data_IF_202187683246
#
_entry.id   IF_202187683246
#
_cell.length_a   1.000
_cell.length_b   1.000
_cell.length_c   1.000
_cell.angle_alpha   90.00
_cell.angle_beta   90.00
_cell.angle_gamma   90.00
#
_symmetry.space_group_name_H-M   'P 1'
#
loop_
_entity.id
_entity.type
_entity.pdbx_description
1 polymer ?
#
# COMPACT_ATOMS: atom_id res chain seq x y z
N UNK A 1 4.27 23.74 32.06
CA UNK A 1 5.08 23.18 31.70
C UNK A 1 5.85 21.94 32.14
N UNK A 2 5.73 20.78 31.17
CA UNK A 2 7.17 20.27 31.09
C UNK A 2 6.78 18.89 30.47
N UNK A 3 7.15 18.73 29.17
CA UNK A 3 7.48 17.30 28.17
C UNK A 3 7.95 16.14 28.51
N UNK A 4 7.14 15.20 28.64
CA UNK A 4 7.85 13.94 28.97
C UNK A 4 7.54 12.90 27.94
N UNK A 5 7.94 11.71 27.24
CA UNK A 5 7.53 11.38 26.17
C UNK A 5 9.13 10.80 25.66
N UNK A 6 9.85 10.08 25.89
CA UNK A 6 11.30 9.58 25.74
C UNK A 6 11.11 9.16 24.15
N UNK A 7 12.08 9.61 23.48
CA UNK A 7 12.56 9.54 22.04
C UNK A 7 13.82 8.21 21.46
N UNK A 8 13.72 7.42 22.07
CA UNK A 8 14.95 6.45 22.01
C UNK A 8 14.84 5.04 22.17
N UNK A 9 13.43 4.41 22.22
CA UNK A 9 12.88 2.99 22.76
C UNK A 9 11.85 2.62 21.56
N UNK A 10 11.02 3.99 20.59
CA UNK A 10 10.43 3.56 20.00
C UNK A 10 10.42 3.59 18.12
N UNK A 11 12.13 3.92 18.25
CA UNK A 11 12.94 3.81 16.75
C UNK A 11 13.25 2.57 16.34
N UNK A 12 13.82 1.74 16.95
CA UNK A 12 14.66 0.71 16.60
C UNK A 12 12.98 -0.44 16.54
N UNK A 13 12.12 -0.59 17.82
CA UNK A 13 11.14 -1.12 17.10
C UNK A 13 10.38 -1.25 16.08
N UNK A 14 9.87 0.25 15.91
CA UNK A 14 9.16 0.93 14.44
C UNK A 14 9.85 0.39 13.44
N UNK A 15 10.95 0.51 13.21
CA UNK A 15 12.09 0.42 12.50
C UNK A 15 12.14 -1.42 12.07
N UNK A 16 12.48 -1.97 12.54
CA UNK A 16 11.67 -3.90 12.76
C UNK A 16 10.17 -4.17 12.10
N UNK A 17 9.78 -3.17 12.74
CA UNK A 17 7.83 -3.78 12.51
C UNK A 17 7.73 -3.09 10.95
N UNK A 18 8.13 -1.85 10.15
CA UNK A 18 8.62 -1.65 8.72
C UNK A 18 9.44 -2.56 7.99
N UNK A 19 10.22 -3.16 8.59
CA UNK A 19 11.06 -4.24 7.76
C UNK A 19 10.56 -5.66 7.99
N UNK A 20 10.19 -5.88 9.03
CA UNK A 20 8.83 -7.33 8.75
C UNK A 20 7.39 -6.87 8.19
N UNK A 21 6.94 -5.98 8.33
CA UNK A 21 5.70 -5.84 7.22
C UNK A 21 5.78 -5.58 5.90
N UNK A 22 7.42 -5.12 5.47
CA UNK A 22 7.83 -5.26 4.18
C UNK A 22 7.94 -6.64 3.50
N UNK A 23 8.27 -7.32 4.14
CA UNK A 23 8.61 -8.26 3.80
C UNK A 23 7.52 -9.04 3.29
N UNK A 24 6.58 -9.27 4.50
CA UNK A 24 5.50 -9.57 4.90
C UNK A 24 4.37 -9.40 3.20
N UNK A 25 4.32 -8.17 3.16
CA UNK A 25 3.56 -7.57 1.83
C UNK A 25 4.60 -8.03 0.66
N UNK A 26 5.91 -8.03 0.37
CA UNK A 26 6.74 -8.45 -0.87
C UNK A 26 6.12 -10.24 -0.33
N UNK A 27 6.14 -11.02 0.45
CA UNK A 27 5.85 -12.55 0.13
C UNK A 27 4.33 -12.78 -0.30
N UNK A 28 3.05 -11.91 0.28
CA UNK A 28 1.96 -11.95 -0.27
C UNK A 28 1.70 -11.57 -1.93
N UNK A 29 2.82 -10.40 -2.16
CA UNK A 29 2.72 -10.13 -3.84
C UNK A 29 3.32 -11.35 -4.30
N UNK A 30 4.19 -11.90 -4.18
CA UNK A 30 4.77 -13.35 -4.61
C UNK A 30 3.32 -14.50 -4.52
N UNK A 31 2.90 -14.30 -3.43
CA UNK A 31 1.72 -15.35 -3.99
C UNK A 31 0.33 -14.72 -4.90
N UNK A 32 0.00 -13.80 -4.58
CA UNK A 32 -0.65 -13.05 -5.73
C UNK A 32 -0.21 -13.14 -7.20
N UNK A 33 0.89 -13.02 -7.44
CA UNK A 33 1.56 -13.06 -8.70
C UNK A 33 1.66 -14.62 -9.33
N UNK A 34 2.25 -15.14 -7.93
CA UNK A 34 1.64 -16.83 -8.45
C UNK A 34 0.42 -17.59 -9.13
N UNK A 35 -0.66 -17.13 -7.92
CA UNK A 35 -1.69 -17.19 -8.27
C UNK A 35 -2.54 -17.25 -9.65
N UNK A 36 -2.37 -16.00 -9.90
CA UNK A 36 -2.84 -15.14 -11.17
C UNK A 36 -2.42 -15.92 -12.48
N UNK A 37 -0.61 -16.11 -12.08
CA UNK A 37 -0.56 -17.17 -13.30
C UNK A 37 -0.47 -18.30 -13.46
N UNK A 38 -0.99 -19.45 -12.14
CA UNK A 38 -1.66 -20.77 -12.35
C UNK A 38 -2.92 -20.70 -13.03
N UNK A 39 -3.79 -19.50 -12.33
CA UNK A 39 -4.96 -19.71 -13.00
C UNK A 39 -5.57 -19.27 -14.52
N UNK A 40 -4.27 -18.20 -14.91
CA UNK A 40 -4.14 -18.16 -16.27
C UNK A 40 -3.78 -19.34 -16.93
N UNK A 41 -2.99 -20.11 -16.69
CA UNK A 41 -2.82 -21.65 -17.18
C UNK A 41 -3.55 -22.54 -17.29
N UNK A 42 -4.89 -22.47 -16.41
CA UNK A 42 -5.91 -23.31 -16.25
C UNK A 42 -7.33 -22.62 -17.33
N UNK A 43 -6.85 -21.67 -17.90
CA UNK A 43 -7.95 -21.27 -18.89
C UNK A 43 -8.90 -20.23 -18.40
N UNK A 44 -9.02 -20.03 -17.07
CA UNK A 44 -9.73 -19.32 -16.17
C UNK A 44 -8.82 -18.27 -16.86
N UNK A 45 -9.88 -16.95 -17.17
CA UNK A 45 -9.16 -15.14 -17.39
C UNK A 45 -9.76 -14.75 -16.02
N UNK A 46 -9.61 -15.23 -14.79
CA UNK A 46 -9.76 -14.08 -13.62
C UNK A 46 -10.29 -12.81 -13.84
N UNK A 47 -11.21 -12.25 -14.02
CA UNK A 47 -11.66 -11.08 -14.47
C UNK A 47 -10.88 -10.21 -13.12
N UNK A 48 -9.89 -9.23 -13.28
CA UNK A 48 -9.29 -8.82 -12.10
C UNK A 48 -9.94 -8.00 -11.07
N UNK A 49 -11.20 -7.95 -11.67
CA UNK A 49 -12.72 -7.50 -10.08
C UNK A 49 -12.74 -8.05 -9.40
N UNK A 50 -13.11 -9.38 -9.39
CA UNK A 50 -13.50 -10.97 -9.34
C UNK A 50 -12.43 -11.15 -7.90
N UNK A 51 -11.06 -11.25 -8.97
CA UNK A 51 -10.09 -11.16 -7.51
C UNK A 51 -10.09 -10.30 -6.57
N UNK A 52 -10.00 -9.14 -7.12
CA UNK A 52 -10.18 -7.94 -5.87
C UNK A 52 -11.40 -8.22 -5.37
N UNK A 53 -12.40 -8.35 -5.20
CA UNK A 53 -13.48 -8.12 -5.06
C UNK A 53 -13.56 -9.20 -3.41
N UNK A 54 -13.09 -10.84 -3.73
CA UNK A 54 -12.75 -11.36 -2.93
C UNK A 54 -11.47 -11.22 -1.91
N UNK A 55 -10.62 -10.85 -2.43
CA UNK A 55 -9.22 -10.53 -1.34
C UNK A 55 -9.70 -9.13 -0.58
N UNK A 56 -10.34 -8.57 -1.14
CA UNK A 56 -10.82 -7.15 -0.18
C UNK A 56 -11.86 -7.59 1.10
N UNK A 57 -12.75 -8.57 0.40
CA UNK A 57 -13.61 -9.30 1.40
C UNK A 57 -12.98 -10.06 2.59
N UNK A 58 -12.02 -10.84 1.98
CA UNK A 58 -11.09 -11.70 2.51
C UNK A 58 -10.29 -10.56 3.82
N UNK A 59 -10.21 -9.73 3.42
CA UNK A 59 -9.32 -8.72 3.88
C UNK A 59 -10.22 -8.04 5.54
N UNK A 60 -11.28 -7.81 4.87
CA UNK A 60 -12.71 -7.10 5.70
C UNK A 60 -12.94 -8.17 6.98
N UNK A 61 -12.81 -9.70 6.31
CA UNK A 61 -13.28 -10.89 7.33
C UNK A 61 -12.23 -10.71 8.56
N UNK A 62 -11.36 -11.33 8.18
CA UNK A 62 -9.45 -11.01 8.61
C UNK A 62 -9.77 -9.77 9.82
N UNK A 63 -10.07 -8.41 9.54
CA UNK A 63 -9.78 -7.92 10.10
C UNK A 63 -11.22 -7.54 11.21
N UNK A 64 -12.11 -7.71 10.71
CA UNK A 64 -13.39 -7.98 12.01
C UNK A 64 -12.68 -9.10 12.92
N UNK A 65 -12.74 -10.15 12.78
CA UNK A 65 -11.59 -11.11 13.41
C UNK A 65 -10.66 -10.60 14.38
N UNK A 66 -9.89 -9.72 14.13
CA UNK A 66 -8.66 -9.47 14.59
C UNK A 66 -9.36 -8.35 15.68
N UNK A 67 -9.84 -7.12 15.45
CA UNK A 67 -11.09 -6.69 16.02
C UNK A 67 -11.72 -7.03 17.25
N UNK A 68 -12.58 -8.27 16.44
CA UNK A 68 -13.18 -8.54 17.76
C UNK A 68 -12.52 -9.59 18.77
N UNK A 69 -11.19 -10.43 18.34
CA UNK A 69 -10.02 -10.70 19.34
C UNK A 69 -9.69 -10.22 20.27
N UNK A 70 -9.19 -8.71 19.95
CA UNK A 70 -8.49 -7.54 20.46
C UNK A 70 -9.27 -6.79 21.24
N UNK A 71 -10.78 -7.03 21.30
CA UNK A 71 -11.85 -6.58 22.19
C UNK A 71 -11.99 -4.88 21.80
N UNK A 72 -11.90 -4.34 20.63
CA UNK A 72 -11.45 -3.01 20.34
C UNK A 72 -12.81 -2.75 19.50
N UNK A 73 -13.44 -3.83 18.34
CA UNK A 73 -14.53 -3.51 17.66
C UNK A 73 -16.08 -2.78 18.59
N UNK A 74 -15.94 -3.36 19.69
CA UNK A 74 -17.17 -2.98 21.11
C UNK A 74 -16.81 -1.31 20.89
N UNK A 75 -16.01 -1.14 21.72
CA UNK A 75 -15.31 0.56 21.90
C UNK A 75 -15.11 1.27 20.82
N UNK A 76 -14.69 1.02 19.57
CA UNK A 76 -14.53 1.42 18.08
C UNK A 76 -16.06 2.01 17.83
N UNK A 77 -17.28 1.07 17.75
CA UNK A 77 -18.55 1.37 17.52
C UNK A 77 -19.28 2.27 18.69
N UNK A 78 -18.68 2.36 20.28
CA UNK A 78 -19.22 3.01 20.65
C UNK A 78 -18.96 4.57 20.95
N UNK A 79 -17.68 4.53 20.39
CA UNK A 79 -17.12 6.11 20.01
C UNK A 79 -17.81 6.69 19.04
N UNK A 80 -17.81 5.75 17.67
CA UNK A 80 -18.49 5.90 16.79
C UNK A 80 -20.09 6.52 16.97
N UNK A 81 -20.51 6.26 17.34
CA UNK A 81 -22.02 6.33 18.40
C UNK A 81 -22.08 7.56 19.27
N UNK A 82 -20.87 8.03 19.91
CA UNK A 82 -21.07 8.66 20.56
C UNK A 82 -20.25 10.21 19.83
N UNK A 83 -20.08 10.08 19.05
CA UNK A 83 -19.44 10.90 18.02
C UNK A 83 -20.02 11.24 16.24
N UNK A 84 -21.47 11.36 15.84
CA UNK A 84 -21.73 10.86 14.65
C UNK A 84 -21.26 11.65 13.55
N UNK A 85 -20.46 12.85 13.98
CA UNK A 85 -19.72 13.50 12.73
C UNK A 85 -18.76 12.66 12.14
N UNK A 86 -17.72 12.18 13.36
CA UNK A 86 -16.79 11.40 12.82
C UNK A 86 -17.10 10.17 11.99
N UNK A 87 -18.36 9.46 12.30
CA UNK A 87 -18.33 8.46 12.08
C UNK A 87 -18.84 9.00 10.48
N UNK A 88 -19.30 10.16 10.21
CA UNK A 88 -19.74 10.78 8.47
C UNK A 88 -18.68 10.73 7.98
N UNK A 89 -17.38 11.51 8.68
CA UNK A 89 -16.00 11.66 8.22
C UNK A 89 -15.66 10.31 7.98
N UNK A 90 -15.75 8.89 8.19
CA UNK A 90 -15.02 7.47 8.53
C UNK A 90 -15.73 7.30 7.03
N UNK A 91 -17.27 7.30 6.79
CA UNK A 91 -18.32 6.60 5.62
C UNK A 91 -17.32 7.59 4.46
N UNK A 92 -17.40 9.35 4.43
CA UNK A 92 -16.83 9.69 3.00
C UNK A 92 -15.72 9.30 3.15
N UNK A 93 -14.46 9.39 3.96
CA UNK A 93 -13.53 8.97 3.65
C UNK A 93 -13.25 7.07 2.99
N UNK A 94 -14.03 6.37 3.30
CA UNK A 94 -14.41 4.26 3.59
C UNK A 94 -14.89 4.75 1.82
N UNK A 95 -16.23 5.68 1.27
CA UNK A 95 -16.34 5.76 -0.06
C UNK A 95 -15.37 6.50 -0.95
N UNK A 96 -14.87 7.49 -0.64
CA UNK A 96 -13.59 8.32 -1.60
C UNK A 96 -12.29 7.36 -1.37
N UNK A 97 -12.07 6.29 -0.04
CA UNK A 97 -11.34 4.94 -0.69
C UNK A 97 -11.40 3.85 -1.53
N UNK A 98 -12.78 3.87 -1.78
CA UNK A 98 -13.88 2.47 -2.59
C UNK A 98 -13.44 3.22 -4.15
N UNK A 99 -13.63 5.12 -4.27
CA UNK A 99 -13.65 5.01 -5.42
C UNK A 99 -11.91 5.17 -5.85
N UNK A 100 -11.12 5.48 -5.01
CA UNK A 100 -9.47 5.41 -5.41
C UNK A 100 -9.11 3.90 -5.70
N UNK A 101 -9.49 3.31 -5.19
CA UNK A 101 -9.60 1.90 -5.28
C UNK A 101 -9.57 1.08 -6.14
N UNK A 102 -10.82 1.63 -6.85
CA UNK A 102 -11.37 1.35 -8.36
C UNK A 102 -10.70 1.65 -9.63
N UNK A 103 -10.38 3.11 -9.30
CA UNK A 103 -9.14 3.41 -10.01
C UNK A 103 -8.02 2.71 -10.50
N UNK A 104 -7.88 2.28 -9.34
CA UNK A 104 -6.09 1.66 -9.51
C UNK A 104 -6.35 0.26 -9.90
N UNK A 105 -7.85 0.13 -9.39
CA UNK A 105 -7.90 -1.63 -10.16
C UNK A 105 -8.41 -1.00 -11.96
N UNK A 106 -9.04 -0.22 -11.98
CA UNK A 106 -9.21 -0.30 -13.73
C UNK A 106 -7.45 0.35 -13.97
N UNK A 107 -6.43 0.71 -13.39
CA UNK A 107 -5.60 1.01 -13.99
C UNK A 107 -5.02 -0.49 -13.96
N UNK A 108 -4.62 -1.13 -13.15
CA UNK A 108 -4.24 -2.81 -13.04
C UNK A 108 -5.27 -3.72 -14.57
N UNK A 109 -6.62 -3.39 -14.27
CA UNK A 109 -6.86 -4.39 -15.75
C UNK A 109 -6.76 -4.08 -16.74
N UNK A 110 -6.66 -2.64 -17.43
CA UNK A 110 -6.36 -1.75 -18.53
C UNK A 110 -4.44 -2.04 -18.34
N UNK A 111 -3.62 -1.19 -17.70
CA UNK A 111 -2.34 -1.29 -17.98
C UNK A 111 -1.54 -1.91 -17.37
N UNK A 112 -0.41 -2.81 -17.98
CA UNK A 112 0.75 -3.44 -17.27
C UNK A 112 0.90 -3.00 -15.21
N UNK A 113 1.31 -4.08 -15.08
CA UNK A 113 1.12 -3.89 -13.44
C UNK A 113 2.08 -2.73 -12.97
N UNK A 114 3.42 -3.23 -13.45
CA UNK A 114 4.29 -1.65 -13.73
C UNK A 114 3.79 -0.21 -13.95
N UNK A 115 3.19 -0.17 -15.00
CA UNK A 115 2.86 1.18 -14.64
C UNK A 115 1.53 1.92 -13.50
N UNK A 116 1.00 0.68 -12.64
CA UNK A 116 0.78 1.11 -11.59
C UNK A 116 1.76 1.36 -10.12
N UNK A 117 2.46 0.06 -10.67
CA UNK A 117 3.94 0.61 -9.41
C UNK A 117 4.58 1.49 -9.71
N UNK A 118 5.17 1.92 -10.76
CA UNK A 118 5.67 3.31 -11.09
C UNK A 118 4.61 4.51 -10.08
N UNK A 119 3.26 5.17 -10.60
CA UNK A 119 2.49 5.68 -10.57
C UNK A 119 2.14 5.90 -8.99
N UNK A 120 2.24 4.63 -8.51
CA UNK A 120 1.75 4.70 -6.83
C UNK A 120 2.76 5.00 -6.32
N UNK A 121 4.71 4.29 -6.37
CA UNK A 121 5.67 4.96 -5.92
C UNK A 121 6.02 6.17 -6.19
N UNK A 122 5.86 7.04 -7.68
CA UNK A 122 6.21 8.26 -7.61
C UNK A 122 4.78 9.13 -6.96
N UNK A 123 3.77 9.08 -6.77
CA UNK A 123 2.62 9.59 -5.79
C UNK A 123 3.22 9.75 -4.26
N UNK A 124 4.22 8.39 -4.13
CA UNK A 124 4.50 8.52 -2.78
C UNK A 124 5.88 9.47 -2.45
N UNK A 125 6.68 9.83 -3.52
CA UNK A 125 7.31 10.03 -3.24
C UNK A 125 7.00 11.79 -3.64
N UNK A 126 6.22 12.03 -4.59
CA UNK A 126 5.99 13.75 -4.29
C UNK A 126 5.30 13.69 -3.00
N UNK A 127 4.08 13.20 -2.17
CA UNK A 127 4.02 13.24 -1.11
C UNK A 127 4.88 13.94 -0.30
N UNK A 128 5.78 12.65 0.01
CA UNK A 128 6.67 12.72 1.21
C UNK A 128 7.50 14.21 0.97
N UNK A 129 7.95 14.99 -0.63
CA UNK A 129 8.55 15.85 -0.60
C UNK A 129 7.72 17.38 -0.58
N UNK A 130 6.76 16.82 -0.65
CA UNK A 130 5.87 18.00 -0.54
C UNK A 130 5.07 18.38 1.07
N UNK A 131 5.34 17.21 1.55
CA UNK A 131 5.28 17.14 3.17
C UNK A 131 6.70 18.49 3.49
N UNK A 132 7.70 17.66 3.40
CA UNK A 132 8.43 18.44 3.46
C UNK A 132 9.03 19.88 3.34
N UNK A 133 8.65 20.30 1.79
CA UNK A 133 8.63 21.51 1.46
C UNK A 133 7.01 22.14 2.42
N UNK A 134 6.06 21.53 2.77
CA UNK A 134 4.98 22.66 3.36
C UNK A 134 5.23 22.66 5.15
N UNK A 135 5.69 21.73 5.34
CA UNK A 135 6.19 21.76 6.73
C UNK A 135 7.76 22.18 7.37
N UNK A 136 8.70 22.71 6.69
CA UNK A 136 9.77 23.35 6.76
C UNK A 136 10.84 22.42 7.36
N UNK A 137 10.80 21.24 7.20
CA UNK A 137 11.94 20.25 7.85
C UNK A 137 12.61 19.98 7.31
N UNK A 138 13.90 20.54 7.44
CA UNK A 138 15.26 19.97 6.93
C UNK A 138 15.37 18.24 6.62
N UNK A 139 15.50 17.60 5.71
CA UNK A 139 15.60 15.81 5.53
C UNK A 139 17.20 16.10 5.90
N UNK A 140 17.40 14.87 7.29
CA UNK A 140 18.50 14.50 7.35
C UNK A 140 19.51 13.79 5.96
N UNK A 141 20.15 13.34 6.05
CA UNK A 141 20.91 12.69 5.31
C UNK A 141 20.65 11.36 4.57
N UNK A 142 20.41 10.54 5.49
CA UNK A 142 19.43 9.28 6.04
C UNK A 142 17.80 10.04 4.93
N UNK A 143 17.54 10.60 5.06
CA UNK A 143 16.56 11.13 4.59
C UNK A 143 16.65 11.05 2.93
N UNK A 144 17.46 11.68 2.41
CA UNK A 144 18.00 12.21 1.06
C UNK A 144 18.58 10.66 0.71
N UNK A 145 18.99 9.57 0.93
CA UNK A 145 19.45 8.11 0.63
C UNK A 145 18.79 7.37 0.75
N UNK A 146 17.43 7.71 1.30
CA UNK A 146 16.05 6.84 1.25
C UNK A 146 15.16 7.37 -0.47
N UNK A 147 15.19 8.71 -0.81
CA UNK A 147 14.36 8.99 -1.82
C UNK A 147 15.72 8.32 -2.95
N UNK A 148 16.96 8.91 -3.09
CA UNK A 148 17.39 8.17 -4.35
C UNK A 148 17.53 6.92 -3.92
N UNK A 149 17.58 6.10 -2.88
CA UNK A 149 17.25 4.58 -3.32
C UNK A 149 16.00 4.38 -4.05
N UNK A 150 14.74 5.01 -3.48
CA UNK A 150 13.54 5.03 -3.72
C UNK A 150 13.17 4.72 -5.82
N UNK A 151 13.80 6.51 -5.99
CA UNK A 151 13.94 6.68 -7.13
C UNK A 151 15.07 5.92 -8.43
N UNK A 152 15.86 5.47 -7.31
CA UNK A 152 16.76 4.05 -8.29
C UNK A 152 16.22 2.76 -8.22
N UNK A 153 15.46 2.46 -7.34
CA UNK A 153 14.64 1.03 -7.55
C UNK A 153 14.07 1.51 -8.70
N UNK A 154 12.81 2.26 -8.77
CA UNK A 154 12.12 2.17 -9.63
C UNK A 154 12.57 2.25 -11.01
N UNK A 155 13.48 2.95 -11.71
CA UNK A 155 14.20 3.22 -12.77
C UNK A 155 15.37 1.94 -12.71
N UNK A 156 15.46 0.93 -12.22
CA UNK A 156 16.01 -0.30 -12.21
C UNK A 156 15.09 -1.10 -12.61
N UNK A 157 13.40 -1.13 -11.95
CA UNK A 157 12.92 -1.76 -12.44
C UNK A 157 11.77 -1.78 -13.82
N UNK A 158 12.15 -0.55 -14.25
CA UNK A 158 11.61 -0.03 -15.73
C UNK A 158 13.01 -0.51 -16.47
N UNK A 159 13.94 0.03 -16.57
CA UNK A 159 14.73 -1.07 -17.53
C UNK A 159 14.92 -2.15 -17.49
N UNK A 160 14.60 -3.06 -16.15
CA UNK A 160 14.82 -4.81 -16.69
C UNK A 160 13.62 -4.86 -17.31
N UNK A 161 12.40 -4.36 -17.39
CA UNK A 161 11.31 -4.31 -17.84
C UNK A 161 11.34 -4.33 -19.58
N UNK A 162 11.91 -2.92 -19.68
CA UNK A 162 12.21 -2.45 -21.11
C UNK A 162 13.39 -3.62 -21.68
N UNK A 163 14.36 -3.83 -21.25
CA UNK A 163 14.86 -4.93 -21.80
C UNK A 163 14.58 -5.99 -22.06
N UNK A 164 13.96 -6.63 -21.14
CA UNK A 164 13.44 -8.06 -21.22
C UNK A 164 12.03 -8.15 -22.38
N UNK A 165 11.91 -6.99 -22.62
CA UNK A 165 10.48 -6.57 -23.74
C UNK A 165 11.48 -6.37 -25.13
N UNK A 166 13.09 -6.04 -25.26
CA UNK A 166 13.73 -5.98 -26.41
C UNK A 166 13.96 -7.24 -26.71
N UNK A 167 14.16 -8.08 -25.61
CA UNK A 167 14.40 -9.44 -26.28
C UNK A 167 13.17 -10.95 -26.70
N UNK A 168 12.24 -10.28 -26.22
CA UNK A 168 11.13 -10.67 -26.87
C UNK A 168 10.54 -10.61 -28.14
N UNK A 169 10.97 -9.58 -29.00
CA UNK A 169 10.68 -9.19 -30.29
C UNK A 169 11.62 -8.89 -31.00
N UNK A 170 13.03 -9.64 -30.78
CA UNK A 170 14.01 -10.27 -31.68
C UNK A 170 14.33 -11.64 -31.95
N UNK A 171 13.38 -12.36 -31.77
CA UNK A 171 13.33 -13.57 -32.11
C UNK A 171 11.65 -13.62 -32.97
#
# INVERSE_FOLDING_TARGET
>A
GKKKGGGSSSSAMGVTYIILSLVLDGVTAGFQKRLKTETAKVGVKPKPYDFMFWTNLYMCLTAVVVATALGELSTGLSFCTENPEIFSKIIKFAVCSAVGQSFIFYTIANFDPLILSTVTTTRKIFSVLLSIFLKGHSLSLTGWSGILLACGGILSEMQAKMSGKKKAHGH
#
